data_IF_873367203319
#
_entry.id   IF_873367203319
#
_cell.length_a   1.000
_cell.length_b   1.000
_cell.length_c   1.000
_cell.angle_alpha   90.00
_cell.angle_beta   90.00
_cell.angle_gamma   90.00
#
_symmetry.space_group_name_H-M   'P 1'
#
loop_
_entity.id
_entity.type
_entity.pdbx_description
1 polymer ?
#
# COMPACT_ATOMS: atom_id res chain seq x y z
N UNK A 1 50.79 -2.91 -15.19
CA UNK A 1 49.77 -4.17 -14.90
C UNK A 1 49.64 -4.21 -13.15
N UNK A 2 50.01 -4.46 -12.35
CA UNK A 2 49.90 -4.31 -10.70
C UNK A 2 48.76 -2.96 -9.96
N UNK A 3 49.45 -1.94 -10.44
CA UNK A 3 48.33 -0.83 -10.30
C UNK A 3 47.07 -0.96 -10.95
N UNK A 4 46.64 -1.30 -12.25
CA UNK A 4 45.38 -1.09 -12.86
C UNK A 4 45.08 -2.20 -12.06
N UNK A 5 45.20 -3.30 -11.97
CA UNK A 5 44.90 -4.60 -10.98
C UNK A 5 44.49 -3.96 -9.64
N UNK A 6 44.93 -3.45 -9.48
CA UNK A 6 44.50 -2.78 -7.84
C UNK A 6 43.34 -1.71 -8.02
N UNK A 7 43.20 -0.78 -8.85
CA UNK A 7 42.46 -0.10 -9.09
C UNK A 7 41.32 -0.75 -9.62
N UNK A 8 41.09 -1.57 -10.31
CA UNK A 8 39.73 -2.44 -11.03
C UNK A 8 39.58 -3.31 -9.65
N UNK A 9 40.27 -4.14 -8.90
CA UNK A 9 39.95 -4.70 -7.55
C UNK A 9 39.45 -3.32 -6.18
N UNK A 10 39.57 -2.60 -5.87
CA UNK A 10 39.10 -1.71 -5.08
C UNK A 10 37.65 -0.63 -5.68
N UNK A 11 37.59 -0.83 -7.25
CA UNK A 11 36.27 -0.42 -7.79
C UNK A 11 35.20 -1.56 -7.23
N UNK A 12 35.92 -2.86 -7.83
CA UNK A 12 34.71 -4.24 -7.95
C UNK A 12 34.08 -3.87 -6.34
N UNK A 13 35.74 -3.96 -4.98
CA UNK A 13 34.53 -4.13 -4.31
C UNK A 13 34.12 -3.02 -3.69
N UNK A 14 34.01 -1.73 -3.77
CA UNK A 14 33.37 -0.62 -3.35
C UNK A 14 31.83 -1.54 -4.07
N UNK A 15 31.85 -1.13 -5.41
CA UNK A 15 30.83 -1.48 -5.91
C UNK A 15 29.51 -2.92 -5.10
N UNK A 16 30.72 -3.94 -4.66
CA UNK A 16 29.98 -4.90 -4.06
C UNK A 16 29.46 -4.64 -2.79
N UNK A 17 30.52 -3.60 -1.99
CA UNK A 17 29.98 -3.07 -0.36
C UNK A 17 28.62 -2.68 -1.05
N UNK A 18 28.84 -1.32 -1.50
CA UNK A 18 27.44 -0.70 -2.40
C UNK A 18 26.14 -1.46 -2.34
N UNK A 19 26.17 -2.72 -3.54
CA UNK A 19 25.30 -3.06 -3.71
C UNK A 19 24.97 -4.16 -2.62
N UNK A 20 25.75 -4.75 -1.49
CA UNK A 20 25.28 -5.51 -0.28
C UNK A 20 24.62 -4.81 0.44
N UNK A 21 25.32 -3.00 0.63
CA UNK A 21 24.56 -2.55 1.74
C UNK A 21 23.13 -1.94 1.05
N UNK A 22 23.21 -1.33 -0.27
CA UNK A 22 21.54 -1.24 -0.36
C UNK A 22 20.49 -2.40 -0.56
N UNK A 23 21.24 -3.87 -0.95
CA UNK A 23 20.18 -5.11 -0.52
C UNK A 23 19.50 -4.99 0.69
N UNK A 24 20.46 -5.07 1.66
CA UNK A 24 19.95 -4.71 3.55
C UNK A 24 18.96 -4.05 3.65
N UNK A 25 19.68 -2.85 3.07
CA UNK A 25 18.56 -1.59 3.34
C UNK A 25 17.21 -1.58 3.06
N UNK A 26 17.44 -2.18 1.91
CA UNK A 26 15.63 -3.07 0.84
C UNK A 26 14.70 -3.76 1.49
N UNK A 27 15.75 -4.60 2.04
CA UNK A 27 15.34 -5.61 3.03
C UNK A 27 14.59 -5.19 4.17
N UNK A 28 15.29 -4.43 4.92
CA UNK A 28 14.48 -3.88 6.51
C UNK A 28 13.69 -2.73 5.71
N UNK A 29 13.98 -2.22 5.16
CA UNK A 29 12.87 -1.02 5.22
C UNK A 29 11.46 -2.43 4.20
N UNK A 30 11.62 -3.28 3.70
CA UNK A 30 10.37 -4.15 3.47
C UNK A 30 9.87 -4.94 4.83
N UNK A 31 10.60 -5.21 5.54
CA UNK A 31 10.45 -5.85 7.08
C UNK A 31 9.58 -4.71 7.47
N UNK A 32 10.19 -3.57 7.52
CA UNK A 32 9.65 -2.41 8.72
C UNK A 32 7.92 -2.15 7.87
N UNK A 33 8.01 -2.23 6.64
CA UNK A 33 6.48 -2.27 6.00
C UNK A 33 5.88 -3.66 6.69
N UNK A 34 6.09 -4.77 6.93
CA UNK A 34 5.41 -5.53 7.45
C UNK A 34 5.20 -5.35 8.90
N UNK A 35 5.85 -5.38 9.40
CA UNK A 35 5.76 -4.94 10.91
C UNK A 35 4.86 -3.76 11.18
N UNK A 36 4.67 -2.32 10.44
CA UNK A 36 4.04 -1.49 10.93
C UNK A 36 2.84 -2.13 10.32
N UNK A 37 2.44 -2.94 9.23
CA UNK A 37 0.93 -3.48 8.96
C UNK A 37 0.72 -4.68 10.01
N UNK A 38 1.61 -4.98 11.02
CA UNK A 38 1.12 -5.95 12.05
C UNK A 38 0.91 -4.95 13.47
N UNK A 39 1.56 -3.79 13.43
CA UNK A 39 1.31 -2.72 14.55
C UNK A 39 -0.09 -2.57 15.33
N UNK A 40 -0.04 -2.79 16.59
CA UNK A 40 -1.30 -2.66 16.93
C UNK A 40 -2.44 -1.75 16.68
N UNK A 41 -1.85 -0.47 16.44
CA UNK A 41 -2.53 0.58 15.72
C UNK A 41 -2.87 0.27 14.39
N UNK A 42 -2.21 -0.19 13.35
CA UNK A 42 -2.60 -0.46 12.18
C UNK A 42 -3.33 -1.65 12.26
N UNK A 43 -3.47 -3.00 13.08
CA UNK A 43 -4.39 -4.02 13.71
C UNK A 43 -5.63 -3.50 13.60
N UNK A 44 -6.00 -2.46 14.59
CA UNK A 44 -7.06 -1.64 14.69
C UNK A 44 -8.00 -1.04 13.85
N UNK A 45 -6.32 -0.26 12.73
CA UNK A 45 -7.61 0.36 11.44
C UNK A 45 -7.82 -0.93 10.71
N UNK A 46 -7.20 -1.87 10.35
CA UNK A 46 -7.40 -2.99 9.47
C UNK A 46 -8.73 -3.66 10.14
N UNK A 47 -9.13 -4.03 11.04
CA UNK A 47 -10.42 -4.27 11.96
C UNK A 47 -11.44 -3.61 11.87
N UNK A 48 -11.31 -2.18 12.10
CA UNK A 48 -12.16 -1.43 11.96
C UNK A 48 -13.15 -1.00 10.55
N UNK A 49 -11.91 -0.77 9.45
CA UNK A 49 -12.29 -0.50 8.50
C UNK A 49 -12.82 -1.64 8.01
N UNK A 50 -12.52 -3.31 7.76
CA UNK A 50 -12.52 -4.03 7.46
C UNK A 50 -14.42 -4.58 8.21
N UNK A 51 -14.90 -3.88 9.20
CA UNK A 51 -15.89 -4.32 9.37
C UNK A 51 -16.96 -3.39 8.79
N UNK A 52 -16.34 -1.93 8.91
CA UNK A 52 -17.42 -1.27 8.28
C UNK A 52 -17.61 -1.46 6.76
N UNK A 53 -16.64 -1.57 6.02
CA UNK A 53 -16.37 -2.11 4.59
C UNK A 53 -17.32 -3.62 4.26
N UNK A 54 -17.64 -4.08 5.48
CA UNK A 54 -18.36 -5.61 5.02
C UNK A 54 -19.71 -5.20 5.92
N UNK A 55 -20.03 -3.98 5.97
CA UNK A 55 -21.68 -3.76 6.76
C UNK A 55 -22.62 -3.41 5.83
N UNK A 56 -23.77 -3.61 6.11
CA UNK A 56 -24.68 -3.65 5.39
C UNK A 56 -25.12 -2.38 5.45
N UNK A 57 -24.32 -1.76 6.15
CA UNK A 57 -25.07 0.48 5.95
C UNK A 57 -23.98 0.20 4.25
N UNK A 58 -22.55 -0.45 4.36
CA UNK A 58 -21.98 0.55 3.48
C UNK A 58 -22.17 -0.46 2.08
N UNK A 59 -22.59 -1.35 2.37
CA UNK A 59 -23.02 -2.77 1.30
C UNK A 59 -23.98 -1.97 0.34
N UNK A 60 -24.95 -1.46 1.10
CA UNK A 60 -26.49 -1.06 0.18
C UNK A 60 -26.41 0.50 -0.16
N UNK A 61 -25.52 0.80 0.13
CA UNK A 61 -24.95 2.53 -0.31
C UNK A 61 -23.42 2.70 -0.05
N UNK A 62 -22.53 2.50 -1.13
CA UNK A 62 -21.34 3.39 -0.44
C UNK A 62 -21.37 4.51 -0.92
N UNK A 63 -20.51 4.91 0.19
CA UNK A 63 -20.17 6.82 -0.11
C UNK A 63 -18.77 6.68 -0.87
N UNK A 64 -18.85 7.71 -1.81
CA UNK A 64 -17.68 8.08 -2.44
C UNK A 64 -16.56 8.42 -0.99
N UNK A 65 -14.91 8.59 -1.66
CA UNK A 65 -14.10 8.84 -0.56
C UNK A 65 -14.52 10.49 0.02
N UNK A 66 -14.09 11.21 -1.47
CA UNK A 66 -15.06 12.82 -0.75
C UNK A 66 -15.94 12.97 0.22
N UNK A 67 -17.02 12.19 0.38
CA UNK A 67 -17.84 12.62 1.26
C UNK A 67 -17.47 12.57 2.02
N UNK A 68 -16.32 11.84 3.31
CA UNK A 68 -15.71 11.74 4.06
C UNK A 68 -14.79 12.67 4.26
N UNK A 69 -14.28 13.60 3.32
CA UNK A 69 -13.25 14.90 3.64
C UNK A 69 -14.85 15.99 3.51
N UNK A 70 -15.62 15.96 2.97
CA UNK A 70 -16.80 17.22 3.17
C UNK A 70 -18.04 17.26 3.38
N UNK A 71 -18.34 17.53 4.34
CA UNK A 71 -19.82 17.20 4.91
C UNK A 71 -19.93 16.58 5.98
N UNK A 72 -21.12 16.64 6.11
CA UNK A 72 -21.88 15.05 7.24
C UNK A 72 -20.88 14.32 7.15
N UNK A 73 -19.89 13.38 6.41
CA UNK A 73 -19.41 12.46 6.51
C UNK A 73 -18.26 12.66 7.45
N UNK A 74 -17.47 14.25 7.31
CA UNK A 74 -16.53 14.48 8.37
C UNK A 74 -17.84 15.11 9.54
N UNK A 75 -18.47 15.30 9.67
CA UNK A 75 -19.26 15.54 10.94
C UNK A 75 -19.49 14.78 11.95
N UNK A 76 -19.75 13.51 11.61
CA UNK A 76 -20.60 12.45 12.22
C UNK A 76 -19.23 11.24 13.22
N UNK A 77 -19.43 11.59 14.33
CA UNK A 77 -18.33 10.89 15.63
C UNK A 77 -18.26 9.35 15.02
N UNK A 78 -19.37 9.06 14.61
CA UNK A 78 -19.71 7.35 14.01
C UNK A 78 -18.64 7.22 12.91
N UNK A 79 -18.55 7.80 12.12
CA UNK A 79 -18.24 7.59 10.35
C UNK A 79 -16.39 8.21 10.20
N UNK A 80 -16.44 8.98 11.16
CA UNK A 80 -14.91 9.43 11.18
C UNK A 80 -14.12 8.60 11.83
N UNK A 81 -13.76 7.55 12.63
CA UNK A 81 -13.14 6.52 12.75
C UNK A 81 -13.21 5.47 11.69
N UNK A 82 -14.08 5.03 11.27
CA UNK A 82 -14.63 4.28 10.41
C UNK A 82 -13.70 5.05 9.17
N UNK A 83 -13.79 5.74 9.06
CA UNK A 83 -13.23 6.32 7.36
C UNK A 83 -12.01 6.63 7.96
N UNK A 84 -11.26 7.33 8.64
CA UNK A 84 -9.51 7.11 9.16
C UNK A 84 -9.01 5.72 9.20
N UNK A 85 -9.96 4.89 9.68
CA UNK A 85 -9.49 3.26 9.51
C UNK A 85 -9.31 3.20 8.18
N UNK A 86 -10.29 3.69 6.93
CA UNK A 86 -10.15 3.34 5.86
C UNK A 86 -9.10 3.86 4.88
N UNK A 87 -8.87 5.31 5.50
CA UNK A 87 -7.60 6.20 5.29
C UNK A 87 -6.47 5.54 5.48
N UNK A 88 -6.33 5.13 6.32
CA UNK A 88 -4.89 4.61 7.17
C UNK A 88 -4.42 3.25 6.27
N UNK A 89 -5.60 2.11 6.11
CA UNK A 89 -5.42 1.31 4.64
C UNK A 89 -4.96 1.55 3.94
N UNK A 90 -5.56 2.82 2.99
CA UNK A 90 -5.13 2.75 1.74
C UNK A 90 -3.71 3.64 1.72
N UNK A 91 -3.54 4.42 2.45
CA UNK A 91 -1.93 4.77 2.38
C UNK A 91 -1.61 3.73 2.73
N UNK A 92 -1.29 2.77 3.31
CA UNK A 92 -0.12 2.24 3.88
C UNK A 92 -0.13 1.76 2.46
N UNK A 93 -1.01 0.71 1.51
CA UNK A 93 -0.73 0.35 0.41
C UNK A 93 -0.26 1.13 -0.55
N UNK A 94 -0.52 2.57 -0.77
CA UNK A 94 -0.07 4.11 -1.32
C UNK A 94 1.16 3.83 -1.03
N UNK A 95 1.78 3.58 0.17
CA UNK A 95 3.19 3.83 0.49
C UNK A 95 4.31 2.59 0.12
N UNK A 96 3.55 1.20 -0.23
CA UNK A 96 3.91 0.31 -0.44
C UNK A 96 3.79 0.08 -2.46
N UNK A 97 3.58 0.85 -2.90
CA UNK A 97 3.14 0.98 -4.17
C UNK A 97 4.60 1.86 -4.48
N UNK A 98 4.66 3.29 -3.82
CA UNK A 98 5.52 4.11 -4.12
C UNK A 98 6.66 3.20 -4.10
N UNK A 99 6.89 2.72 -3.23
CA UNK A 99 8.42 2.43 -2.57
C UNK A 99 8.99 1.16 -3.43
N UNK A 100 7.87 0.51 -3.92
CA UNK A 100 8.05 -0.45 -5.40
C UNK A 100 8.42 0.22 -6.33
N UNK A 101 7.89 1.58 -6.93
CA UNK A 101 8.35 2.26 -7.99
C UNK A 101 9.80 2.68 -7.99
N UNK A 102 9.93 3.09 -6.66
CA UNK A 102 11.33 3.35 -6.15
C UNK A 102 11.96 2.75 -6.44
N UNK A 103 12.04 1.42 -6.45
CA UNK A 103 12.91 0.44 -6.17
C UNK A 103 13.30 0.51 -4.53
N UNK A 104 12.44 0.83 -3.89
CA UNK A 104 12.92 1.11 -1.91
C UNK A 104 13.12 -0.84 -1.49
N UNK A 105 12.18 -0.99 -1.53
CA UNK A 105 11.71 -2.41 -1.40
C UNK A 105 11.91 -3.77 -2.15
N UNK A 106 12.15 -4.87 -1.70
CA UNK A 106 12.13 -5.76 -1.98
C UNK A 106 10.94 -6.72 -2.47
N UNK A 107 10.74 -6.29 -3.87
CA UNK A 107 9.26 -7.33 -4.07
C UNK A 107 8.74 -8.48 -3.99
N UNK A 108 9.96 -9.45 -4.31
CA UNK A 108 9.15 -10.77 -3.73
C UNK A 108 9.69 -11.48 -2.20
N UNK A 109 10.53 -10.21 -2.01
CA UNK A 109 10.00 -10.28 0.15
C UNK A 109 8.48 -9.89 0.10
N UNK A 110 8.07 -8.35 -0.52
CA UNK A 110 6.83 -7.98 0.51
C UNK A 110 5.36 -9.13 -0.17
N UNK A 111 5.53 -9.55 -1.52
CA UNK A 111 4.52 -10.55 -1.88
C UNK A 111 4.83 -12.04 -0.81
N UNK A 112 5.90 -12.21 -0.76
CA UNK A 112 5.59 -13.47 0.39
C UNK A 112 5.07 -13.13 1.88
N UNK A 113 5.27 -11.65 2.04
CA UNK A 113 4.89 -11.25 3.36
C UNK A 113 3.49 -10.60 3.34
N UNK A 114 2.87 -9.88 2.39
CA UNK A 114 1.73 -9.36 1.96
C UNK A 114 0.86 -9.53 1.31
N UNK A 115 1.08 -10.69 0.16
CA UNK A 115 0.25 -10.82 -1.25
C UNK A 115 -0.64 -11.39 -0.79
N UNK A 116 -0.81 -11.79 0.34
CA UNK A 116 -2.42 -12.74 0.54
C UNK A 116 -3.35 -11.43 1.19
N UNK A 117 -3.00 -10.70 1.88
CA UNK A 117 -4.06 -9.88 2.13
C UNK A 117 -3.90 -8.33 1.94
N UNK A 118 -3.17 -8.18 0.91
CA UNK A 118 -3.75 -7.24 -0.53
C UNK A 118 -5.19 -8.03 -1.15
N UNK A 119 -5.00 -9.07 -1.30
CA UNK A 119 -6.45 -9.58 -1.91
C UNK A 119 -7.51 -9.56 -1.67
N UNK A 120 -7.22 -10.05 -0.42
CA UNK A 120 -8.99 -9.17 0.31
C UNK A 120 -9.32 -7.61 0.46
N UNK A 121 -7.87 -7.14 0.31
CA UNK A 121 -8.65 -5.59 0.46
C UNK A 121 -9.00 -4.80 -0.50
N UNK A 122 -8.50 -5.07 -2.15
CA UNK A 122 -8.87 -5.26 -3.37
C UNK A 122 -10.27 -5.28 -3.68
N UNK A 123 -11.13 -6.01 -2.74
CA UNK A 123 -12.20 -6.46 -3.19
C UNK A 123 -13.05 -5.98 -2.49
N UNK A 124 -12.88 -5.71 -1.02
CA UNK A 124 -13.65 -4.90 0.51
C UNK A 124 -13.59 -3.38 -0.30
N UNK A 125 -12.51 -2.79 -0.55
CA UNK A 125 -12.42 -1.55 -1.40
C UNK A 125 -13.07 -1.09 -2.66
N UNK A 126 -13.38 -2.23 -3.47
CA UNK A 126 -13.88 -2.50 -4.72
C UNK A 126 -15.52 -1.17 -4.70
N UNK A 127 -16.19 -1.51 -3.77
CA UNK A 127 -17.48 -0.72 -4.20
C UNK A 127 -17.06 0.97 -3.63
N UNK A 128 -16.36 1.04 -2.65
CA UNK A 128 -15.86 2.50 -2.44
C UNK A 128 -15.16 3.11 -3.34
N UNK A 129 -14.27 2.66 -4.28
CA UNK A 129 -13.34 3.27 -5.49
C UNK A 129 -14.56 2.96 -6.74
N UNK A 130 -15.61 1.98 -6.91
CA UNK A 130 -16.60 2.03 -7.99
C UNK A 130 -17.74 3.84 -7.27
N UNK A 131 -17.79 4.17 -6.75
CA UNK A 131 -18.34 5.27 -5.91
C UNK A 131 -17.72 6.62 -6.19
N UNK A 132 -16.54 6.52 -5.71
CA UNK A 132 -15.80 7.57 -5.86
C UNK A 132 -15.42 8.02 -7.53
N UNK A 133 -15.21 7.14 -8.44
CA UNK A 133 -15.21 7.03 -9.97
C UNK A 133 -16.46 7.73 -10.62
N UNK A 134 -17.55 7.10 -10.08
CA UNK A 134 -18.92 7.89 -10.58
C UNK A 134 -19.22 9.34 -9.92
N UNK A 135 -18.22 9.63 -8.91
CA UNK A 135 -18.89 11.20 -8.45
C UNK A 135 -18.18 11.83 -8.99
N UNK A 136 -17.35 11.64 -9.72
CA UNK A 136 -16.61 12.33 -11.09
C UNK A 136 -15.76 13.49 -10.27
N UNK A 137 -15.43 13.50 -8.89
CA UNK A 137 -14.81 14.66 -8.59
C UNK A 137 -13.33 14.33 -8.39
N UNK A 138 -11.86 14.76 -7.77
CA UNK A 138 -10.72 14.97 -8.27
C UNK A 138 -10.37 13.31 -7.60
N UNK A 139 -9.95 12.15 -7.61
CA UNK A 139 -9.35 11.20 -7.37
C UNK A 139 -8.31 11.23 -6.25
N UNK A 140 -8.65 11.43 -5.15
CA UNK A 140 -7.28 11.01 -4.05
C UNK A 140 -6.38 10.14 -4.56
N UNK A 141 -5.03 10.65 -4.66
CA UNK A 141 -3.73 9.93 -5.15
C UNK A 141 -3.60 8.63 -4.55
N UNK A 142 -4.20 7.98 -3.75
CA UNK A 142 -4.26 6.67 -2.79
C UNK A 142 -5.42 5.86 -3.63
N UNK A 143 -6.02 6.40 -4.91
CA UNK A 143 -6.91 5.42 -5.36
C UNK A 143 -6.83 5.17 -6.37
N UNK A 144 -5.08 5.46 -7.07
CA UNK A 144 -4.66 5.36 -8.56
C UNK A 144 -3.73 3.82 -7.88
N UNK A 145 -4.20 3.09 -6.76
CA UNK A 145 -3.36 2.14 -6.56
C UNK A 145 -4.44 0.89 -7.34
N UNK A 146 -5.87 1.32 -7.67
CA UNK A 146 -6.77 0.33 -8.00
C UNK A 146 -7.84 1.13 -8.92
N UNK A 147 -6.87 1.36 -9.90
CA UNK A 147 -7.36 2.00 -11.34
C UNK A 147 -8.40 1.53 -12.25
N UNK A 148 -8.48 0.43 -11.94
CA UNK A 148 -9.89 -0.22 -12.13
C UNK A 148 -10.41 -1.08 -11.02
N UNK A 149 -11.87 -1.10 -11.35
CA UNK A 149 -12.23 -1.93 -10.52
C UNK A 149 -11.97 -3.68 -10.42
N UNK A 150 -11.46 -4.67 -9.99
CA UNK A 150 -11.02 -5.66 -10.58
C UNK A 150 -9.56 -6.39 -11.14
N UNK A 151 -9.13 -5.33 -11.47
CA UNK A 151 -7.89 -5.28 -11.70
C UNK A 151 -6.66 -4.82 -10.75
N UNK A 152 -5.77 -5.17 -10.37
CA UNK A 152 -4.82 -5.00 -9.38
C UNK A 152 -3.79 -3.39 -9.55
N UNK A 153 -3.96 -2.71 -10.23
CA UNK A 153 -3.87 -1.59 -10.63
C UNK A 153 -2.04 -1.29 -10.27
N UNK A 154 -1.50 -0.19 -10.14
CA UNK A 154 -0.41 0.17 -9.57
C UNK A 154 0.36 -1.51 -8.66
N UNK A 155 -0.77 -1.90 -8.07
CA UNK A 155 -0.44 -3.28 -7.08
C UNK A 155 -0.36 -4.66 -8.00
N UNK A 156 -0.31 -4.72 -9.26
CA UNK A 156 -0.51 -5.78 -9.31
C UNK A 156 0.95 -6.90 -9.33
N UNK A 157 2.15 -5.85 -9.14
CA UNK A 157 3.00 -6.56 -8.96
C UNK A 157 3.28 -7.20 -7.31
N UNK A 158 2.14 -7.22 -6.33
CA UNK A 158 2.07 -7.86 -5.35
C UNK A 158 1.56 -8.87 -4.90
N UNK A 159 0.53 -9.49 -6.33
CA UNK A 159 -0.46 -10.22 -6.67
C UNK A 159 0.06 -11.55 -7.61
N UNK A 160 1.10 -11.20 -8.21
CA UNK A 160 1.92 -11.91 -9.39
C UNK A 160 2.71 -12.92 -8.68
N UNK A 161 2.10 -14.25 -8.50
CA UNK A 161 3.25 -15.33 -7.77
C UNK A 161 3.99 -15.81 -9.25
N UNK A 162 5.32 -16.38 -9.37
CA UNK A 162 6.11 -17.11 -9.64
C UNK A 162 5.17 -18.25 -10.19
#
# INVERSE_FOLDING_TARGET
MAILTAIVGAIVGALATYLIRRRFEKSTATIQQFQYYHSEKMVEARRRAWHYLRSDEFTRNPRPLDWFYEGEGLESEINKPNYGAIVQVLYFWYLLSVLHERREIIPRLAQQLLAYQFSGWKDALAPLLEATLRSGRDKPECLALMDRPGQAGAMGWIQDRY
#
